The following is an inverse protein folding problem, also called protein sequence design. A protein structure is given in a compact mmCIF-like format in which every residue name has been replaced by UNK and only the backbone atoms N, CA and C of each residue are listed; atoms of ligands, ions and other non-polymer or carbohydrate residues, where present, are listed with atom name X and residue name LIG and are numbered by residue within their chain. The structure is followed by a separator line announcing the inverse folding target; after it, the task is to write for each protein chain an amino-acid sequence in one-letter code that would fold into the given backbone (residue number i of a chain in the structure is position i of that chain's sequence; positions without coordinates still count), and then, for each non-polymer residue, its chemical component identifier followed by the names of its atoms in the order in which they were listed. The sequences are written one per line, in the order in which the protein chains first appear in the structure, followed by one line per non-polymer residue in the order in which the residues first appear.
data_IF_762975881702
#
_entry.id   IF_762975881702
#
_cell.length_a   1.000
_cell.length_b   1.000
_cell.length_c   1.000
_cell.angle_alpha   90.00
_cell.angle_beta   90.00
_cell.angle_gamma   90.00
#
_symmetry.space_group_name_H-M   'P 1'
#
loop_
_entity.id
_entity.type
_entity.pdbx_description
1 polymer ?
#
# COMPACT_ATOMS: atom_id res chain seq x y z
N UNK A 1 7.50 -0.91 38.61
CA UNK A 1 6.20 -1.14 38.94
C UNK A 1 5.40 0.39 37.84
N UNK A 2 6.09 1.40 38.03
CA UNK A 2 5.28 2.51 37.75
C UNK A 2 5.96 2.94 36.43
N UNK A 3 7.25 2.26 35.73
CA UNK A 3 7.71 2.32 33.81
C UNK A 3 6.95 1.51 33.32
N UNK A 4 6.40 0.36 33.47
CA UNK A 4 5.86 -0.60 32.88
C UNK A 4 4.43 -0.17 32.42
N UNK A 5 3.68 0.28 33.79
CA UNK A 5 2.39 1.09 33.43
C UNK A 5 2.53 2.11 32.26
N UNK A 6 3.26 2.58 31.91
CA UNK A 6 3.57 3.86 31.13
C UNK A 6 3.21 3.70 29.77
N UNK A 7 4.08 2.41 29.36
CA UNK A 7 4.01 1.36 28.16
C UNK A 7 2.85 0.51 27.52
N UNK A 8 1.97 0.47 28.60
CA UNK A 8 0.89 -0.30 28.30
C UNK A 8 -0.09 0.71 28.38
N UNK A 9 -0.12 1.53 28.85
CA UNK A 9 -1.27 3.22 28.56
C UNK A 9 -1.05 3.18 27.17
N UNK A 10 -0.04 3.56 26.62
CA UNK A 10 0.29 4.22 25.34
C UNK A 10 0.01 2.91 24.38
N UNK A 11 -0.46 1.85 24.48
CA UNK A 11 -0.77 0.76 23.52
C UNK A 11 -2.41 0.61 23.14
N UNK A 12 -3.26 1.34 24.38
CA UNK A 12 -4.38 1.27 24.97
C UNK A 12 -5.29 -0.04 25.25
N UNK A 13 -4.20 -0.99 25.86
CA UNK A 13 -4.74 -2.12 26.54
C UNK A 13 -4.54 -2.21 28.16
N UNK A 14 -5.27 -0.97 28.63
CA UNK A 14 -5.83 -0.42 30.06
C UNK A 14 -7.21 -1.86 29.69
N UNK A 15 -7.41 -2.39 30.72
CA UNK A 15 -9.00 -3.10 31.04
C UNK A 15 -9.41 -4.48 30.29
N UNK A 16 -7.89 -4.77 29.92
CA UNK A 16 -8.18 -6.07 28.59
C UNK A 16 -8.45 -7.18 29.72
N UNK A 17 -7.71 -7.23 31.02
CA UNK A 17 -7.97 -8.20 32.05
C UNK A 17 -9.07 -8.25 32.19
N UNK A 18 -9.82 -7.31 32.58
CA UNK A 18 -11.04 -7.18 33.12
C UNK A 18 -12.17 -7.75 32.27
N UNK A 19 -12.06 -7.00 30.95
CA UNK A 19 -12.99 -7.42 30.00
C UNK A 19 -13.12 -8.75 29.29
N UNK A 20 -11.69 -9.18 29.58
CA UNK A 20 -11.61 -10.83 29.14
C UNK A 20 -12.34 -11.86 30.33
N UNK A 21 -12.00 -11.26 31.42
CA UNK A 21 -12.78 -12.13 32.39
C UNK A 21 -14.02 -11.79 32.44
N UNK A 22 -14.66 -10.71 32.03
CA UNK A 22 -16.28 -10.18 32.18
C UNK A 22 -17.14 -11.50 30.64
N UNK A 23 -16.37 -11.65 29.67
CA UNK A 23 -16.93 -12.27 28.42
C UNK A 23 -17.00 -12.96 28.59
N UNK A 24 -15.25 -13.85 29.51
CA UNK A 24 -15.49 -15.35 30.09
C UNK A 24 -16.71 -15.63 30.78
N UNK A 25 -16.86 -15.03 31.95
CA UNK A 25 -17.93 -15.62 32.61
C UNK A 25 -19.83 -14.94 31.63
N UNK A 26 -19.54 -13.76 31.19
CA UNK A 26 -20.89 -13.86 30.44
C UNK A 26 -21.17 -15.45 29.55
N UNK A 27 -20.28 -15.92 29.22
CA UNK A 27 -20.44 -17.34 28.10
C UNK A 27 -20.65 -18.27 29.46
N UNK A 28 -20.30 -18.31 30.55
CA UNK A 28 -20.74 -19.21 31.70
C UNK A 28 -19.19 -20.52 31.94
N UNK A 29 -18.20 -19.60 31.26
CA UNK A 29 -16.91 -20.67 31.38
C UNK A 29 -16.21 -19.83 32.20
N UNK A 30 -15.41 -21.49 33.18
CA UNK A 30 -13.92 -21.36 33.59
C UNK A 30 -13.11 -20.39 33.25
N UNK A 31 -11.86 -20.57 34.25
CA UNK A 31 -10.26 -20.08 33.64
C UNK A 31 -10.38 -21.28 32.74
N UNK A 32 -10.10 -23.06 33.39
CA UNK A 32 -10.39 -23.61 32.66
C UNK A 32 -10.50 -24.11 31.57
N UNK A 33 -12.07 -23.85 31.57
CA UNK A 33 -12.85 -24.14 30.28
C UNK A 33 -12.37 -22.89 29.11
N UNK A 34 -12.27 -22.27 29.47
CA UNK A 34 -11.55 -20.96 27.86
C UNK A 34 -10.49 -21.40 27.65
N UNK A 35 -8.92 -22.02 29.07
CA UNK A 35 -7.83 -22.46 28.34
C UNK A 35 -7.94 -23.81 27.69
N UNK A 36 -9.16 -24.82 28.04
CA UNK A 36 -9.07 -26.18 27.05
C UNK A 36 -9.66 -25.78 25.78
N UNK A 37 -10.51 -24.35 25.60
CA UNK A 37 -10.61 -24.13 24.23
C UNK A 37 -10.02 -23.61 23.50
N UNK A 38 -8.65 -22.73 24.11
CA UNK A 38 -7.77 -22.15 23.50
C UNK A 38 -6.62 -23.10 23.00
N UNK A 39 -6.35 -24.27 23.96
CA UNK A 39 -5.24 -24.84 23.80
C UNK A 39 -4.31 -24.24 24.57
N UNK A 40 -4.15 -23.81 25.72
CA UNK A 40 -3.53 -22.71 26.68
C UNK A 40 -3.73 -23.48 28.06
N UNK A 41 -2.47 -23.12 28.95
CA UNK A 41 -2.88 -23.87 30.29
C UNK A 41 -3.64 -22.71 30.75
N UNK A 42 -4.77 -23.16 32.00
CA UNK A 42 -5.13 -22.21 33.04
C UNK A 42 -4.85 -21.17 33.71
N UNK A 43 -3.54 -21.46 34.38
CA UNK A 43 -2.60 -20.59 34.52
C UNK A 43 -2.20 -18.90 33.57
N UNK A 44 -2.31 -19.70 32.13
CA UNK A 44 -1.74 -18.07 31.49
C UNK A 44 -3.13 -17.35 31.09
N UNK A 45 -4.62 -18.05 31.49
CA UNK A 45 -5.84 -17.54 31.54
C UNK A 45 -5.73 -16.37 32.55
N UNK A 46 -5.37 -17.08 33.56
CA UNK A 46 -5.32 -16.44 34.79
C UNK A 46 -3.96 -15.25 35.21
N UNK A 47 -3.12 -15.28 34.17
CA UNK A 47 -2.29 -14.26 34.21
C UNK A 47 -2.25 -13.15 33.32
N UNK A 48 -3.64 -13.38 32.20
CA UNK A 48 -3.89 -12.60 31.05
C UNK A 48 -4.86 -11.47 32.18
N UNK A 49 -5.97 -12.29 32.83
CA UNK A 49 -7.71 -11.81 33.49
C UNK A 49 -6.68 -10.98 35.04
N UNK A 50 -5.29 -11.04 35.37
CA UNK A 50 -4.99 -10.45 36.18
C UNK A 50 -3.57 -9.69 35.76
N UNK A 51 -3.79 -9.07 34.53
CA UNK A 51 -3.01 -7.99 33.94
C UNK A 51 -1.37 -8.57 33.73
N UNK A 52 -0.77 -9.62 34.46
CA UNK A 52 0.36 -10.30 34.11
C UNK A 52 1.24 -10.85 33.10
N UNK A 53 0.29 -10.52 31.98
CA UNK A 53 1.07 -10.94 30.60
C UNK A 53 -0.34 -10.95 29.22
N UNK A 54 -0.48 -11.07 28.00
CA UNK A 54 -1.32 -11.24 27.27
C UNK A 54 -1.17 -12.32 26.47
N UNK A 55 -2.33 -12.33 25.62
CA UNK A 55 -2.14 -13.45 24.39
C UNK A 55 -1.69 -12.80 23.69
N UNK A 56 -0.98 -13.76 22.47
CA UNK A 56 -0.58 -13.41 21.18
C UNK A 56 -1.66 -13.12 20.23
N UNK A 57 -1.32 -12.78 19.33
CA UNK A 57 -1.94 -11.82 18.22
C UNK A 57 -3.21 -13.14 17.67
N UNK A 58 -2.53 -14.00 17.25
CA UNK A 58 -3.59 -15.23 16.77
C UNK A 58 -4.26 -16.08 18.13
N UNK A 59 -4.15 -15.79 19.41
CA UNK A 59 -4.57 -16.59 20.24
C UNK A 59 -5.89 -15.06 20.41
N UNK A 60 -5.69 -14.17 20.32
CA UNK A 60 -6.42 -13.12 20.52
C UNK A 60 -7.83 -13.21 18.97
N UNK A 61 -7.46 -13.53 17.92
CA UNK A 61 -8.41 -13.67 17.68
C UNK A 61 -9.74 -14.81 17.69
N UNK A 62 -8.76 -15.98 18.36
CA UNK A 62 -9.82 -17.34 18.56
C UNK A 62 -10.56 -16.81 19.90
N UNK A 63 -9.85 -16.13 20.85
CA UNK A 63 -10.65 -15.24 22.17
C UNK A 63 -11.70 -14.56 21.55
N UNK A 64 -12.20 -13.75 20.77
CA UNK A 64 -13.00 -13.36 19.99
C UNK A 64 -13.49 -14.36 19.48
N UNK A 65 -13.65 -15.19 19.04
CA UNK A 65 -14.29 -16.12 18.19
C UNK A 65 -15.45 -16.71 19.25
N UNK A 66 -14.48 -17.38 20.47
CA UNK A 66 -15.18 -18.45 21.54
C UNK A 66 -15.89 -17.96 22.51
N UNK A 67 -15.74 -16.53 22.46
CA UNK A 67 -16.39 -14.89 23.86
C UNK A 67 -17.35 -14.67 22.71
N UNK A 68 -17.38 -14.58 21.66
CA UNK A 68 -18.34 -14.03 20.72
C UNK A 68 -18.21 -12.52 21.07
N UNK A 69 -17.18 -11.84 20.85
CA UNK A 69 -16.85 -10.62 21.24
C UNK A 69 -15.94 -10.12 20.19
N UNK A 70 -16.22 -8.43 19.92
CA UNK A 70 -14.95 -8.19 19.07
C UNK A 70 -13.44 -7.87 19.58
N UNK A 71 -12.38 -8.46 18.64
CA UNK A 71 -10.97 -8.29 19.21
C UNK A 71 -11.08 -5.95 19.73
N UNK A 72 -11.56 -5.72 18.73
CA UNK A 72 -11.92 -3.84 19.28
C UNK A 72 -12.73 -4.01 20.49
N UNK A 73 -13.28 -4.18 20.84
CA UNK A 73 -14.16 -4.72 22.80
C UNK A 73 -12.79 -5.19 23.20
N UNK A 74 -12.04 -6.18 23.33
CA UNK A 74 -11.33 -6.62 24.32
C UNK A 74 -9.93 -5.74 24.31
N UNK A 75 -9.81 -4.97 23.50
CA UNK A 75 -8.76 -4.21 23.30
C UNK A 75 -9.17 -2.49 23.47
N UNK A 76 -10.11 -2.46 23.71
CA UNK A 76 -10.43 -1.27 24.18
C UNK A 76 -10.32 -0.20 23.51
N UNK A 77 -10.79 -0.50 22.24
CA UNK A 77 -11.10 0.23 20.80
C UNK A 77 -12.69 1.11 21.42
N UNK A 78 -13.06 1.45 22.52
CA UNK A 78 -14.31 2.55 22.19
C UNK A 78 -14.32 3.26 21.24
N UNK A 79 -14.99 3.46 20.46
CA UNK A 79 -15.46 4.40 19.58
C UNK A 79 -16.88 5.58 20.47
N UNK A 80 -16.23 6.12 21.98
CA UNK A 80 -17.02 6.56 22.31
C UNK A 80 -16.55 8.18 22.91
N UNK A 81 -16.68 9.38 22.41
CA UNK A 81 -16.37 10.68 23.06
C UNK A 81 -14.96 10.97 23.02
N UNK A 82 -15.03 12.01 21.74
CA UNK A 82 -13.72 13.29 21.97
C UNK A 82 -13.65 13.99 23.42
N UNK A 83 -12.57 13.68 24.11
CA UNK A 83 -12.24 14.53 24.87
C UNK A 83 -10.47 14.96 24.13
N UNK A 84 -11.01 16.45 23.76
CA UNK A 84 -9.85 17.60 23.14
C UNK A 84 -8.94 17.66 24.12
N UNK A 85 -7.57 16.64 23.80
CA UNK A 85 -6.77 17.28 24.98
C UNK A 85 -5.16 17.40 23.87
N UNK A 86 -4.87 17.87 23.36
CA UNK A 86 -3.86 17.92 22.34
C UNK A 86 -2.49 17.03 21.91
N UNK A 87 -2.26 15.88 22.86
CA UNK A 87 -1.29 15.20 22.86
C UNK A 87 -1.62 13.62 22.89
N UNK A 88 -1.39 12.89 21.92
CA UNK A 88 -1.17 11.70 22.40
C UNK A 88 -2.11 10.72 20.71
N UNK A 89 -3.02 11.65 20.13
CA UNK A 89 -3.72 10.54 19.09
C UNK A 89 -3.04 10.12 18.12
N UNK A 90 -2.43 9.27 18.17
CA UNK A 90 -1.72 8.22 16.72
C UNK A 90 -2.68 8.22 15.47
N UNK A 91 -3.83 8.40 15.93
CA UNK A 91 -4.60 8.55 14.53
C UNK A 91 -4.30 9.57 13.69
N UNK A 92 -4.33 10.68 14.76
CA UNK A 92 -4.62 12.45 14.12
C UNK A 92 -2.83 12.21 13.30
N UNK A 93 -2.03 12.08 13.98
CA UNK A 93 -0.52 11.71 13.54
C UNK A 93 -0.89 10.83 12.40
N UNK A 94 -1.70 9.72 12.08
CA UNK A 94 -1.86 8.91 11.04
C UNK A 94 -2.30 9.72 9.56
N UNK A 95 -3.49 10.58 10.40
CA UNK A 95 -3.92 11.20 9.13
C UNK A 95 -3.84 12.54 8.86
N UNK A 96 -2.53 13.02 9.38
CA UNK A 96 -1.84 14.01 9.48
C UNK A 96 -0.61 13.35 8.35
N UNK A 97 -0.24 12.90 8.29
CA UNK A 97 1.11 12.30 7.63
C UNK A 97 0.17 11.94 5.83
N UNK A 98 -1.11 10.99 6.21
CA UNK A 98 -1.80 10.64 4.83
C UNK A 98 -2.01 12.31 4.23
N UNK A 99 -2.25 13.24 5.20
CA UNK A 99 -2.44 14.58 4.12
C UNK A 99 -0.70 15.35 3.90
N UNK A 100 0.07 14.71 4.50
CA UNK A 100 1.58 15.57 4.21
C UNK A 100 1.99 14.81 2.68
N UNK A 101 1.48 13.33 2.71
CA UNK A 101 2.55 12.69 1.73
C UNK A 101 1.57 12.75 0.06
N UNK A 102 1.96 13.36 -0.84
CA UNK A 102 1.46 12.96 -1.89
C UNK A 102 1.26 11.64 -2.62
N UNK A 103 0.64 11.23 -3.36
CA UNK A 103 -0.18 10.34 -3.21
C UNK A 103 0.91 9.58 -5.01
N UNK A 104 1.04 8.74 -5.13
CA UNK A 104 2.16 8.66 -6.47
C UNK A 104 1.12 8.89 -7.69
N UNK A 105 -0.55 8.14 -7.34
CA UNK A 105 -0.86 8.49 -8.71
C UNK A 105 -2.62 8.44 -8.24
N UNK A 106 -3.35 9.71 -8.87
CA UNK A 106 -4.42 10.11 -8.03
C UNK A 106 -5.18 10.76 -9.58
N UNK A 107 -6.61 10.05 -9.71
CA UNK A 107 -7.83 10.85 -10.74
C UNK A 107 -8.37 11.37 -10.22
N UNK A 108 -8.24 12.59 -10.23
CA UNK A 108 -9.88 13.64 -9.99
C UNK A 108 -10.55 14.00 -10.93
N UNK A 109 -11.80 14.42 -10.88
CA UNK A 109 -13.08 14.36 -11.51
C UNK A 109 -14.20 15.93 -10.98
N UNK A 110 -15.08 15.82 -11.99
CA UNK A 110 -15.28 17.47 -11.51
C UNK A 110 -17.16 16.11 -11.72
N UNK A 111 -18.30 17.22 -10.55
CA UNK A 111 -19.26 16.52 -10.65
C UNK A 111 -20.01 16.30 -11.53
N UNK A 112 -19.76 16.34 -12.87
CA UNK A 112 -20.66 15.82 -14.04
C UNK A 112 -20.11 14.33 -14.26
N UNK A 113 -18.91 13.61 -14.00
CA UNK A 113 -18.40 12.52 -13.95
C UNK A 113 -18.47 11.42 -12.89
N UNK A 114 -18.92 11.92 -11.83
CA UNK A 114 -18.89 10.70 -10.68
C UNK A 114 -19.86 9.67 -10.51
N UNK A 115 -20.83 10.19 -11.61
CA UNK A 115 -21.50 8.39 -11.47
C UNK A 115 -21.28 7.51 -12.28
N UNK A 116 -19.57 7.71 -13.51
CA UNK A 116 -19.30 7.05 -13.91
C UNK A 116 -18.34 6.41 -13.23
N UNK A 117 -17.73 6.86 -12.42
CA UNK A 117 -16.73 6.39 -10.79
C UNK A 117 -17.36 5.39 -9.92
N UNK A 118 -18.21 6.11 -9.55
CA UNK A 118 -19.46 5.56 -8.77
C UNK A 118 -20.13 3.99 -9.04
N UNK A 119 -20.37 3.93 -10.21
CA UNK A 119 -20.50 2.54 -10.98
C UNK A 119 -19.91 1.73 -11.24
N UNK A 120 -18.08 1.82 -11.43
CA UNK A 120 -17.11 0.82 -11.40
C UNK A 120 -16.77 0.59 -9.72
N UNK A 121 -17.27 1.70 -8.60
CA UNK A 121 -16.80 1.47 -7.10
C UNK A 121 -17.52 0.07 -7.06
N UNK A 122 -19.06 -0.31 -7.06
CA UNK A 122 -19.82 -1.06 -7.37
C UNK A 122 -18.91 -2.50 -8.31
N UNK A 123 -18.14 -2.87 -8.52
CA UNK A 123 -17.60 -3.86 -9.27
C UNK A 123 -15.85 -3.70 -8.93
N UNK A 124 -15.75 -3.17 -7.60
CA UNK A 124 -14.24 -3.16 -6.80
C UNK A 124 -13.25 -2.40 -7.76
N UNK A 125 -13.41 -1.91 -9.03
CA UNK A 125 -12.74 -1.27 -9.70
C UNK A 125 -11.74 -2.44 -10.70
N UNK A 126 -12.72 -3.17 -10.84
CA UNK A 126 -12.05 -4.74 -11.54
C UNK A 126 -11.26 -3.71 -12.75
N UNK A 127 -11.70 -2.95 -13.75
CA UNK A 127 -10.59 -2.48 -14.95
C UNK A 127 -9.36 -1.55 -14.74
N UNK A 128 -9.48 -0.94 -13.20
CA UNK A 128 -8.13 -0.87 -12.82
C UNK A 128 -7.17 -2.07 -12.64
N UNK A 129 -7.85 -3.40 -12.13
CA UNK A 129 -7.53 -4.56 -11.17
C UNK A 129 -6.54 -5.00 -13.39
N UNK A 130 -7.54 -5.33 -14.08
CA UNK A 130 -7.66 -5.39 -15.22
C UNK A 130 -6.06 -4.68 -16.07
N UNK A 131 -5.89 -3.43 -15.47
CA UNK A 131 -5.29 -2.55 -16.49
C UNK A 131 -3.77 -2.70 -15.59
N UNK A 132 -3.63 -3.56 -14.21
CA UNK A 132 -2.59 -3.61 -13.45
C UNK A 132 -2.08 -5.06 -13.82
N UNK A 133 -2.88 -5.66 -14.14
CA UNK A 133 -2.04 -6.92 -15.01
C UNK A 133 -1.89 -6.97 -16.34
N UNK A 134 -2.62 -5.73 -16.99
CA UNK A 134 -2.08 -5.37 -18.34
C UNK A 134 -0.56 -4.89 -18.67
N UNK A 135 -1.00 -4.09 -17.59
CA UNK A 135 0.84 -2.94 -17.69
C UNK A 135 1.74 -3.96 -17.31
N UNK A 136 1.63 -4.64 -15.88
CA UNK A 136 2.62 -6.01 -15.75
C UNK A 136 3.00 -6.78 -16.95
N UNK A 137 2.14 -7.37 -18.04
CA UNK A 137 2.33 -8.55 -19.11
C UNK A 137 3.22 -7.92 -19.91
N UNK A 138 2.46 -6.57 -20.19
CA UNK A 138 2.85 -5.71 -21.71
C UNK A 138 4.15 -4.83 -21.31
N UNK A 139 4.66 -4.04 -20.09
CA UNK A 139 5.26 -3.80 -19.56
C UNK A 139 6.35 -3.95 -19.09
N UNK A 140 5.80 -5.03 -18.14
CA UNK A 140 6.73 -5.16 -16.88
C UNK A 140 6.65 -3.77 -15.51
N UNK A 141 5.48 -3.03 -15.83
CA UNK A 141 5.35 -1.48 -15.13
C UNK A 141 4.67 -2.45 -13.58
N UNK A 142 5.19 -1.28 -12.51
CA UNK A 142 4.26 -1.71 -11.26
C UNK A 142 3.31 -0.42 -11.80
N UNK A 143 2.28 -0.66 -11.50
CA UNK A 143 1.19 0.59 -11.37
C UNK A 143 0.71 0.60 -10.09
N UNK A 144 1.03 1.81 -9.64
CA UNK A 144 0.87 2.28 -8.16
C UNK A 144 -0.87 1.68 -7.42
N UNK A 145 -1.00 2.41 -6.79
CA UNK A 145 -2.54 2.79 -6.10
C UNK A 145 -3.23 3.75 -6.80
N UNK A 146 -4.34 4.00 -7.33
CA UNK A 146 -4.39 4.90 -8.04
C UNK A 146 -5.85 5.79 -6.89
N UNK A 147 -5.55 6.49 -6.80
CA UNK A 147 -6.44 7.03 -5.70
C UNK A 147 -7.63 7.83 -6.28
N UNK A 148 -8.44 7.96 -6.07
CA UNK A 148 -10.22 8.54 -7.16
C UNK A 148 -10.77 9.51 -5.74
N UNK A 149 -11.08 10.31 -6.76
CA UNK A 149 -11.40 11.75 -5.80
C UNK A 149 -12.36 12.92 -6.89
N UNK A 150 -13.45 13.45 -6.18
CA UNK A 150 -13.73 14.54 -6.95
C UNK A 150 -13.10 16.02 -6.71
N UNK A 151 -13.48 16.24 -7.05
CA UNK A 151 -12.57 17.99 -6.91
C UNK A 151 -13.53 18.74 -7.63
N UNK A 152 -14.32 19.79 -6.54
CA UNK A 152 -15.22 20.91 -7.23
C UNK A 152 -14.81 21.95 -7.93
N UNK A 153 -13.54 22.16 -8.00
CA UNK A 153 -12.51 23.09 -8.87
C UNK A 153 -12.25 23.23 -10.19
N UNK A 154 -13.00 21.59 -10.47
CA UNK A 154 -12.58 21.57 -11.93
C UNK A 154 -13.76 21.49 -12.86
N UNK A 155 -13.89 21.83 -13.86
CA UNK A 155 -15.00 21.99 -14.53
C UNK A 155 -15.91 20.56 -14.33
N UNK A 156 -17.23 20.60 -14.94
CA UNK A 156 -18.27 19.74 -14.95
C UNK A 156 -18.18 18.02 -15.32
N UNK A 157 -17.38 18.33 -16.92
CA UNK A 157 -17.07 17.23 -17.16
C UNK A 157 -15.54 17.10 -17.29
N UNK A 158 -14.57 17.56 -16.52
CA UNK A 158 -13.58 17.82 -16.58
C UNK A 158 -12.46 16.75 -15.66
N UNK A 159 -11.67 15.91 -16.22
CA UNK A 159 -10.69 14.80 -15.10
C UNK A 159 -9.33 15.35 -15.59
N UNK A 160 -8.69 14.96 -14.34
CA UNK A 160 -7.53 14.52 -14.27
C UNK A 160 -6.68 13.99 -14.08
N UNK A 161 -5.27 14.02 -14.17
CA UNK A 161 -4.60 12.49 -13.45
C UNK A 161 -3.11 13.51 -12.68
N UNK A 162 -2.77 12.89 -11.54
CA UNK A 162 -1.75 13.86 -11.17
C UNK A 162 -0.86 12.35 -10.80
N UNK A 163 0.64 12.75 -10.39
CA UNK A 163 1.07 11.95 -9.96
C UNK A 163 2.49 13.12 -9.06
N UNK A 164 1.78 12.72 -7.95
CA UNK A 164 2.83 13.11 -6.38
C UNK A 164 2.06 14.81 -6.37
N UNK A 165 1.00 14.78 -6.55
CA UNK A 165 0.14 16.14 -6.68
C UNK A 165 1.04 17.39 -8.14
N UNK A 166 1.27 17.07 -8.87
CA UNK A 166 1.41 16.77 -10.12
C UNK A 166 0.81 17.06 -11.28
N UNK A 167 0.02 17.90 -11.76
CA UNK A 167 -0.72 17.53 -13.06
C UNK A 167 0.08 17.15 -14.52
N UNK A 168 -0.38 15.44 -14.51
CA UNK A 168 0.30 14.99 -15.58
C UNK A 168 -0.71 14.64 -16.80
N UNK A 169 -1.63 15.05 -16.88
CA UNK A 169 -2.71 15.02 -17.63
C UNK A 169 -3.94 15.63 -17.46
N UNK A 170 -5.17 16.69 -18.08
CA UNK A 170 -6.32 17.05 -17.72
C UNK A 170 -6.76 16.63 -19.39
N UNK A 171 -8.00 16.84 -19.25
CA UNK A 171 -9.21 16.41 -20.13
C UNK A 171 -10.36 17.20 -19.86
N UNK A 172 -11.08 17.63 -20.52
CA UNK A 172 -12.65 18.40 -20.82
C UNK A 172 -13.55 17.27 -20.97
N UNK A 173 -14.19 16.47 -21.08
CA UNK A 173 -15.02 15.78 -21.92
C UNK A 173 -16.13 16.63 -22.92
N UNK A 174 -16.37 16.47 -24.29
CA UNK A 174 -17.02 17.11 -24.95
C UNK A 174 -18.75 16.51 -24.79
N UNK A 175 -18.41 15.19 -24.59
CA UNK A 175 -20.11 14.48 -24.68
C UNK A 175 -19.44 13.43 -24.06
N UNK A 176 -20.90 13.06 -22.32
CA UNK A 176 -20.89 12.41 -21.61
C UNK A 176 -21.45 10.61 -22.27
N UNK A 177 -22.27 10.94 -23.30
CA UNK A 177 -22.90 9.93 -23.50
C UNK A 177 -22.55 8.40 -24.23
N UNK A 178 -21.11 8.66 -24.75
CA UNK A 178 -20.29 7.75 -25.22
C UNK A 178 -19.44 7.65 -23.84
N UNK A 179 -18.81 8.16 -22.97
CA UNK A 179 -17.71 8.47 -22.06
C UNK A 179 -17.91 7.37 -20.73
N UNK A 180 -16.88 6.44 -21.14
CA UNK A 180 -17.11 5.04 -19.53
C UNK A 180 -15.87 5.28 -18.56
N UNK A 181 -15.77 4.80 -17.65
CA UNK A 181 -14.68 4.32 -16.96
C UNK A 181 -13.30 3.66 -17.79
N UNK A 182 -13.74 2.41 -19.24
CA UNK A 182 -12.76 2.06 -19.50
C UNK A 182 -12.12 3.15 -20.55
N UNK A 183 -12.85 4.04 -21.17
CA UNK A 183 -12.30 5.13 -21.17
C UNK A 183 -11.10 5.97 -20.87
N UNK A 184 -11.28 6.11 -19.24
CA UNK A 184 -10.50 6.75 -18.50
C UNK A 184 -8.99 5.97 -17.97
N UNK A 185 -9.30 4.53 -18.27
CA UNK A 185 -8.46 3.48 -17.94
C UNK A 185 -7.71 3.09 -19.22
N UNK A 186 -7.94 4.16 -20.29
CA UNK A 186 -7.27 3.35 -21.71
C UNK A 186 -6.73 4.88 -21.73
N UNK A 187 -7.01 6.12 -21.13
CA UNK A 187 -6.19 7.13 -21.00
C UNK A 187 -5.10 6.89 -19.40
N UNK A 188 -5.67 6.40 -18.70
CA UNK A 188 -4.48 6.28 -17.71
C UNK A 188 -3.54 5.43 -18.31
N UNK A 189 -3.16 4.36 -19.01
CA UNK A 189 -2.35 3.39 -19.59
C UNK A 189 -1.89 4.28 -20.28
N UNK A 190 -2.15 4.99 -21.23
CA UNK A 190 -0.78 5.90 -22.18
C UNK A 190 -0.39 6.94 -21.09
N UNK A 191 -1.05 7.57 -20.52
CA UNK A 191 -0.57 8.68 -19.38
C UNK A 191 0.67 8.09 -18.52
N UNK A 192 0.72 6.85 -17.86
CA UNK A 192 0.96 6.19 -17.16
C UNK A 192 2.76 5.84 -18.10
N UNK A 193 2.28 5.38 -19.27
CA UNK A 193 3.32 5.30 -19.69
C UNK A 193 4.23 6.32 -20.42
N UNK A 194 3.73 7.52 -20.69
CA UNK A 194 4.35 8.38 -21.25
C UNK A 194 5.05 9.06 -20.26
N UNK A 195 4.70 8.98 -18.52
CA UNK A 195 5.26 9.80 -18.04
C UNK A 195 5.53 8.89 -16.70
N UNK A 196 6.32 8.23 -16.72
CA UNK A 196 6.53 7.12 -16.14
C UNK A 196 7.67 7.12 -15.05
N UNK A 197 8.77 8.40 -15.31
CA UNK A 197 9.24 8.58 -14.48
C UNK A 197 8.75 9.50 -13.55
N UNK A 198 8.20 10.27 -13.27
CA UNK A 198 7.13 11.09 -12.66
C UNK A 198 6.28 10.32 -11.60
N UNK A 199 5.92 8.72 -12.07
CA UNK A 199 5.15 8.04 -11.17
C UNK A 199 6.01 7.28 -10.30
N UNK A 200 7.18 6.85 -10.80
CA UNK A 200 7.60 5.05 -10.67
C UNK A 200 9.31 6.37 -9.37
N UNK A 201 8.90 5.62 -8.27
CA UNK A 201 9.88 6.55 -6.68
C UNK A 201 10.87 5.50 -6.87
N UNK A 202 11.82 5.46 -6.01
CA UNK A 202 13.15 4.93 -5.65
C UNK A 202 12.25 3.82 -4.55
N UNK A 203 11.24 3.96 -3.68
CA UNK A 203 10.72 2.97 -2.77
C UNK A 203 9.92 1.53 -3.91
N UNK A 204 9.34 1.47 -5.45
CA UNK A 204 8.69 0.99 -6.00
C UNK A 204 9.86 0.20 -6.62
N UNK A 205 10.93 0.60 -7.05
CA UNK A 205 12.70 0.03 -7.99
C UNK A 205 13.05 -0.68 -6.41
N UNK A 206 13.04 -0.24 -5.18
CA UNK A 206 13.55 -0.96 -4.39
C UNK A 206 12.85 -2.55 -4.06
N UNK A 207 11.51 -2.42 -3.99
CA UNK A 207 10.58 -3.33 -4.56
C UNK A 207 10.63 -4.54 -5.14
N UNK A 208 11.00 -4.01 -6.43
CA UNK A 208 11.39 -4.78 -7.32
C UNK A 208 12.25 -6.04 -6.96
N UNK A 209 13.91 -4.96 -6.81
CA UNK A 209 14.81 -5.22 -6.56
C UNK A 209 14.69 -6.72 -5.38
N UNK A 210 14.18 -5.89 -4.43
CA UNK A 210 14.01 -6.85 -2.71
C UNK A 210 12.95 -8.50 -3.48
N UNK A 211 12.17 -8.51 -4.47
CA UNK A 211 11.17 -9.25 -4.60
C UNK A 211 12.22 -10.12 -5.78
N UNK A 212 13.47 -9.98 -6.48
CA UNK A 212 14.16 -10.77 -7.61
C UNK A 212 15.50 -11.34 -6.41
N UNK A 213 15.36 -10.41 -5.42
CA UNK A 213 16.72 -11.15 -4.14
C UNK A 213 16.16 -12.46 -3.98
N UNK A 214 15.10 -12.90 -3.51
CA UNK A 214 14.66 -13.93 -3.23
C UNK A 214 14.80 -15.53 -4.22
N UNK A 215 14.55 -14.37 -5.44
CA UNK A 215 14.19 -15.63 -6.76
C UNK A 215 15.96 -15.98 -7.55
N UNK A 216 16.25 -14.79 -7.41
CA UNK A 216 17.55 -14.51 -8.46
C UNK A 216 18.88 -13.71 -7.73
N UNK A 217 19.09 -14.12 -6.40
CA UNK A 217 20.38 -13.43 -5.60
C UNK A 217 21.69 -13.31 -6.24
N UNK A 218 21.97 -14.07 -7.31
CA UNK A 218 23.31 -14.31 -7.99
C UNK A 218 23.33 -12.55 -9.13
N UNK A 219 22.23 -12.05 -9.52
CA UNK A 219 22.29 -11.38 -10.13
C UNK A 219 22.18 -9.76 -9.66
N UNK A 220 22.01 -9.87 -8.03
CA UNK A 220 21.35 -8.83 -7.87
C UNK A 220 22.27 -8.56 -6.69
N UNK A 221 22.99 -9.12 -5.59
CA UNK A 221 23.78 -9.17 -4.55
C UNK A 221 25.26 -8.61 -4.95
N UNK A 222 25.86 -7.62 -4.32
CA UNK A 222 27.01 -7.33 -5.07
C UNK A 222 27.10 -6.84 -6.22
N UNK A 223 25.51 -6.43 -6.78
CA UNK A 223 25.46 -5.46 -8.15
C UNK A 223 24.31 -4.16 -8.08
N UNK A 224 23.53 -4.80 -6.89
CA UNK A 224 22.71 -3.63 -6.98
C UNK A 224 22.94 -3.17 -5.46
N UNK A 225 22.90 -1.79 -4.38
CA UNK A 225 23.14 -0.79 -5.10
C UNK A 225 24.75 -0.40 -5.50
N UNK A 226 25.79 -1.71 -5.01
CA UNK A 226 27.14 -1.02 -5.23
C UNK A 226 27.60 -1.02 -6.63
N UNK A 227 27.08 -1.62 -7.58
CA UNK A 227 27.78 -1.36 -8.91
C UNK A 227 26.88 -0.31 -9.70
N UNK A 228 25.41 -0.83 -9.67
CA UNK A 228 24.44 -0.23 -10.57
C UNK A 228 23.73 0.63 -9.18
N UNK A 229 23.63 1.74 -8.77
CA UNK A 229 22.50 2.78 -8.29
C UNK A 229 21.52 2.26 -8.12
N UNK A 230 20.72 2.57 -6.90
CA UNK A 230 18.94 2.43 -7.41
C UNK A 230 18.60 3.57 -8.01
N UNK A 231 19.27 4.92 -8.24
CA UNK A 231 19.20 6.13 -9.20
C UNK A 231 18.66 5.61 -10.59
N UNK A 232 20.21 4.90 -10.90
CA UNK A 232 20.78 4.80 -12.54
C UNK A 232 19.36 3.84 -12.58
N UNK A 233 19.38 2.33 -12.05
CA UNK A 233 18.25 1.53 -12.32
C UNK A 233 16.80 2.21 -12.37
N UNK A 234 16.32 3.28 -11.66
CA UNK A 234 15.02 3.71 -11.69
C UNK A 234 15.17 4.42 -13.07
N UNK A 235 16.20 5.05 -13.21
CA UNK A 235 16.13 5.92 -14.85
C UNK A 235 16.41 5.17 -15.74
N UNK A 236 17.00 4.44 -15.83
CA UNK A 236 17.16 3.28 -17.39
C UNK A 236 15.58 2.72 -17.10
N UNK A 237 15.01 2.06 -15.99
CA UNK A 237 13.83 1.81 -16.37
C UNK A 237 12.40 2.56 -16.48
N UNK A 238 12.71 4.03 -15.88
CA UNK A 238 11.95 4.82 -16.38
C UNK A 238 11.62 5.52 -18.06
N UNK A 239 12.56 5.67 -18.48
CA UNK A 239 13.26 5.61 -19.79
C UNK A 239 12.97 4.08 -20.71
N UNK A 240 12.97 3.40 -20.24
CA UNK A 240 12.99 1.99 -21.20
C UNK A 240 11.25 2.13 -21.25
N UNK A 241 10.18 2.28 -20.22
CA UNK A 241 8.82 2.08 -20.00
C UNK A 241 8.01 2.60 -21.02
N UNK A 242 8.85 4.92 -20.71
CA UNK A 242 8.12 5.83 -21.57
C UNK A 242 9.07 5.53 -23.35
N UNK A 243 9.89 5.33 -23.38
CA UNK A 243 10.32 4.28 -25.09
C UNK A 243 9.20 2.96 -25.41
N UNK A 244 7.79 2.72 -24.52
CA UNK A 244 7.33 1.39 -24.91
C UNK A 244 8.26 0.18 -25.03
N UNK A 245 9.16 0.32 -24.24
CA UNK A 245 10.45 -1.29 -24.30
C UNK A 245 9.86 -1.67 -23.19
N UNK A 246 9.87 -3.25 -23.38
CA UNK A 246 9.06 -3.71 -21.62
C UNK A 246 10.29 -4.27 -21.41
N UNK A 247 10.15 -4.11 -19.55
CA UNK A 247 11.07 -4.18 -18.32
C UNK A 247 10.93 -5.76 -18.41
N UNK A 248 10.02 -6.30 -18.54
CA UNK A 248 9.88 -7.70 -18.10
C UNK A 248 10.52 -8.64 -17.51
N UNK A 249 11.77 -8.51 -18.66
CA UNK A 249 12.87 -9.40 -18.34
C UNK A 249 13.88 -8.19 -17.39
N UNK A 250 13.57 -7.96 -16.66
CA UNK A 250 14.70 -6.99 -15.65
C UNK A 250 15.69 -7.76 -15.50
N UNK A 251 16.60 -9.04 -14.82
CA UNK A 251 17.27 -10.06 -14.79
C UNK A 251 18.10 -9.48 -15.79
N UNK A 252 17.75 -9.59 -17.69
CA UNK A 252 18.50 -9.34 -18.84
C UNK A 252 19.00 -7.82 -18.63
N UNK A 253 18.47 -7.12 -18.12
CA UNK A 253 18.40 -5.83 -18.22
C UNK A 253 19.98 -5.06 -17.14
N UNK A 254 19.53 -6.14 -16.18
CA UNK A 254 20.74 -6.03 -15.00
C UNK A 254 21.97 -6.47 -15.24
N UNK A 255 21.93 -7.71 -16.04
CA UNK A 255 22.89 -8.47 -16.47
C UNK A 255 24.03 -7.17 -17.76
N UNK A 256 22.90 -6.73 -18.57
CA UNK A 256 23.23 -5.37 -19.40
C UNK A 256 24.05 -4.79 -19.01
N UNK A 257 23.38 -3.76 -18.04
CA UNK A 257 23.83 -2.76 -17.18
C UNK A 257 24.69 -2.65 -16.39
N UNK A 258 25.55 -4.04 -16.08
CA UNK A 258 26.33 -4.42 -15.36
C UNK A 258 27.19 -4.67 -15.75
N UNK A 259 27.28 -4.95 -17.63
CA UNK A 259 28.32 -5.07 -18.44
C UNK A 259 28.45 -3.51 -18.70
N UNK A 260 27.82 -2.87 -18.93
CA UNK A 260 27.92 -1.74 -19.53
C UNK A 260 28.31 -0.48 -18.70
N UNK A 261 27.96 -0.86 -17.49
CA UNK A 261 28.77 0.27 -16.67
C UNK A 261 30.26 0.13 -16.50
N UNK A 262 30.71 -0.79 -16.46
CA UNK A 262 32.12 -1.80 -16.77
C UNK A 262 32.95 -0.46 -18.21
N UNK A 263 32.19 -0.46 -19.21
CA UNK A 263 32.54 0.07 -20.28
C UNK A 263 32.75 1.89 -19.91
N UNK A 264 32.48 2.76 -18.91
CA UNK A 264 32.16 3.93 -18.54
C UNK A 264 31.23 4.79 -19.82
N UNK A 265 30.40 3.97 -20.29
CA UNK A 265 29.27 5.41 -21.13
C UNK A 265 28.91 5.89 -20.10
N UNK A 266 28.38 7.00 -20.59
CA UNK A 266 27.57 8.04 -20.15
C UNK A 266 26.19 7.67 -19.75
N UNK A 267 25.38 8.22 -19.02
CA UNK A 267 24.33 7.44 -18.82
C UNK A 267 23.51 7.63 -19.94
N UNK A 268 23.23 7.72 -20.93
CA UNK A 268 22.27 8.60 -22.07
C UNK A 268 22.53 6.73 -23.10
N UNK A 269 24.29 6.90 -23.36
CA UNK A 269 24.88 5.63 -24.00
C UNK A 269 24.49 4.67 -23.16
N UNK A 270 24.16 4.31 -22.30
CA UNK A 270 23.77 3.39 -21.37
C UNK A 270 22.79 2.91 -21.69
N UNK A 271 21.32 3.82 -21.56
CA UNK A 271 19.86 3.70 -21.59
C UNK A 271 20.22 3.20 -23.46
N UNK A 272 20.53 3.66 -24.21
CA UNK A 272 20.52 3.43 -25.48
C UNK A 272 20.73 1.90 -25.80
N UNK A 273 22.20 1.37 -25.02
CA UNK A 273 22.91 0.47 -25.46
C UNK A 273 21.65 -0.60 -24.47
N UNK A 274 21.38 -0.32 -23.71
CA UNK A 274 20.21 -1.68 -22.82
C UNK A 274 19.15 -1.43 -23.71
N UNK A 275 18.49 -0.77 -24.89
CA UNK A 275 17.58 -0.79 -25.23
C UNK A 275 17.95 -1.57 -26.33
N UNK A 276 18.81 -1.37 -27.23
CA UNK A 276 19.54 -2.14 -28.58
C UNK A 276 19.58 -3.78 -27.75
N UNK A 277 19.82 -3.88 -26.82
CA UNK A 277 20.50 -5.24 -26.56
C UNK A 277 18.86 -6.05 -25.62
N UNK A 278 17.91 -5.71 -25.92
CA UNK A 278 16.35 -6.05 -25.19
C UNK A 278 15.90 -6.44 -26.46
#
# INVERSE_FOLDING_TARGET
MVLYTKGLRDMGLIGFDERLAIARKEKGYTQEDLATRLGVTPQAVSKWERGNGYPDIELLCYIGEILNCSIDYLLHRETQGEKITESNDVKQKIQLLDKILAEPLVIEMGQGLVDIFMEESKSEFNTIRVLREKMALLYGVLVPIVRIRDNEELGFLEYRILAYDKVIYSEEIVAKEDFTFESICSRLEKVCIENYSKILNRQMVQTLVDNMIDKYPAVIKGVIPDKIPLALLQKVIATLVERKISIRNLIKIIEIMEEEVQNRKDEEQLIMAVAEKI
#
